data_IF_763283053727
#
_entry.id   IF_763283053727
#
_cell.length_a   1.000
_cell.length_b   1.000
_cell.length_c   1.000
_cell.angle_alpha   90.00
_cell.angle_beta   90.00
_cell.angle_gamma   90.00
#
_symmetry.space_group_name_H-M   'P 1'
#
loop_
_entity.id
_entity.type
_entity.pdbx_description
1 polymer ?
#
# COMPACT_ATOMS: atom_id res chain seq x y z
N UNK A 1 11.13 36.05 -39.94
CA UNK A 1 11.55 36.22 -41.47
C UNK A 1 12.97 35.80 -41.03
N UNK A 2 13.79 35.03 -41.52
CA UNK A 2 15.31 34.42 -41.26
C UNK A 2 15.65 32.89 -40.91
N UNK A 3 16.45 32.12 -41.70
CA UNK A 3 16.62 31.63 -42.42
C UNK A 3 16.70 30.44 -43.01
N UNK A 4 16.85 30.02 -44.27
CA UNK A 4 17.02 28.90 -45.31
C UNK A 4 17.89 27.84 -44.86
N UNK A 5 17.68 26.81 -45.02
CA UNK A 5 18.97 26.16 -46.14
C UNK A 5 18.31 24.08 -45.36
N UNK A 6 17.72 23.58 -45.96
CA UNK A 6 17.84 22.87 -47.33
C UNK A 6 19.48 22.45 -47.85
N UNK A 7 19.95 21.07 -47.50
CA UNK A 7 20.45 20.39 -48.72
C UNK A 7 20.11 19.09 -48.55
N UNK A 8 19.39 18.52 -50.00
CA UNK A 8 19.53 17.49 -50.78
C UNK A 8 20.47 17.52 -51.13
N UNK A 9 21.62 15.95 -51.00
CA UNK A 9 21.95 15.77 -52.28
C UNK A 9 22.25 14.17 -52.46
N UNK A 10 21.94 13.67 -53.22
CA UNK A 10 21.68 12.07 -54.19
C UNK A 10 22.70 12.25 -54.99
N UNK A 11 23.91 11.51 -55.20
CA UNK A 11 24.51 11.14 -56.04
C UNK A 11 24.92 9.52 -56.01
N UNK A 12 24.49 8.63 -56.57
CA UNK A 12 24.42 7.33 -58.01
C UNK A 12 25.92 7.49 -58.09
N UNK A 13 26.33 6.25 -58.40
CA UNK A 13 27.24 5.09 -59.96
C UNK A 13 27.94 5.11 -59.60
N UNK A 14 29.29 4.37 -59.59
CA UNK A 14 28.99 3.10 -60.54
C UNK A 14 29.85 2.18 -60.60
N UNK A 15 29.72 0.89 -60.93
CA UNK A 15 31.13 0.10 -61.31
C UNK A 15 32.45 -0.23 -60.80
N UNK A 16 32.24 -1.75 -60.49
CA UNK A 16 32.94 -2.68 -61.27
C UNK A 16 33.82 -3.84 -60.44
N UNK A 17 33.65 -5.30 -61.00
CA UNK A 17 34.87 -6.29 -60.03
C UNK A 17 34.16 -7.53 -60.35
N UNK A 18 34.20 -8.19 -60.91
CA UNK A 18 33.67 -9.68 -61.75
C UNK A 18 35.06 -10.59 -60.70
N UNK A 19 34.39 -11.38 -59.53
CA UNK A 19 35.31 -12.77 -59.52
C UNK A 19 34.75 -13.49 -58.54
N UNK A 20 34.98 -14.66 -58.69
CA UNK A 20 34.56 -16.13 -58.85
C UNK A 20 35.26 -16.79 -57.48
N UNK A 21 34.04 -17.05 -56.61
CA UNK A 21 34.36 -17.87 -55.75
C UNK A 21 33.59 -17.68 -54.61
N UNK A 22 32.52 -18.57 -54.54
CA UNK A 22 31.71 -19.45 -52.78
C UNK A 22 31.64 -18.02 -51.68
N UNK A 23 30.22 -18.25 -51.82
CA UNK A 23 29.18 -17.28 -50.50
C UNK A 23 29.80 -17.99 -49.39
N UNK A 24 30.60 -16.81 -48.81
CA UNK A 24 31.41 -17.73 -47.33
C UNK A 24 29.95 -17.88 -46.45
N UNK A 25 28.95 -17.56 -46.32
CA UNK A 25 27.48 -17.50 -45.54
C UNK A 25 27.09 -18.78 -45.43
N UNK A 26 27.08 -19.53 -46.79
CA UNK A 26 26.54 -20.35 -47.43
C UNK A 26 27.34 -21.92 -46.68
N UNK A 27 28.65 -21.72 -46.71
CA UNK A 27 30.11 -22.74 -45.96
C UNK A 27 29.41 -22.48 -44.76
N UNK A 28 29.40 -21.16 -43.55
CA UNK A 28 29.22 -20.91 -42.29
C UNK A 28 28.05 -21.45 -41.86
N UNK A 29 26.91 -21.45 -43.16
CA UNK A 29 25.19 -21.86 -42.38
C UNK A 29 25.53 -23.42 -42.27
N UNK A 30 26.09 -24.26 -43.38
CA UNK A 30 26.39 -25.90 -43.65
C UNK A 30 27.33 -25.88 -42.15
N UNK A 31 28.00 -25.34 -41.53
CA UNK A 31 29.10 -25.74 -40.40
C UNK A 31 28.29 -25.25 -39.41
N UNK A 32 27.47 -24.59 -39.07
CA UNK A 32 26.63 -23.83 -38.23
C UNK A 32 25.45 -25.31 -37.87
N UNK A 33 24.93 -25.84 -38.82
CA UNK A 33 24.04 -27.05 -38.79
C UNK A 33 24.51 -28.27 -38.89
N UNK A 34 25.85 -28.55 -39.12
CA UNK A 34 26.50 -29.79 -38.86
C UNK A 34 27.04 -29.53 -36.96
N UNK A 35 27.17 -28.43 -36.50
CA UNK A 35 27.63 -28.30 -35.15
C UNK A 35 26.22 -28.35 -33.91
N UNK A 36 25.03 -28.29 -34.88
CA UNK A 36 23.82 -28.42 -34.33
C UNK A 36 23.09 -29.70 -34.18
N UNK A 37 23.54 -30.32 -34.68
CA UNK A 37 23.62 -32.04 -34.54
C UNK A 37 24.68 -32.93 -33.53
N UNK A 38 25.15 -32.32 -32.62
CA UNK A 38 26.10 -33.02 -32.26
C UNK A 38 26.70 -32.41 -30.40
N UNK A 39 25.60 -32.87 -29.61
CA UNK A 39 26.55 -32.83 -28.31
C UNK A 39 25.41 -31.84 -27.41
N UNK A 40 23.91 -31.39 -27.74
CA UNK A 40 23.16 -30.96 -27.00
C UNK A 40 21.62 -30.96 -26.95
N UNK A 41 20.70 -31.67 -25.76
CA UNK A 41 19.12 -31.93 -25.70
C UNK A 41 18.85 -31.06 -26.86
N UNK A 42 18.42 -31.70 -27.91
CA UNK A 42 18.05 -31.00 -28.92
C UNK A 42 16.24 -30.84 -28.49
N UNK A 43 15.82 -29.15 -29.38
CA UNK A 43 14.62 -28.61 -29.63
C UNK A 43 13.67 -29.51 -28.57
N UNK A 44 13.19 -30.92 -29.24
CA UNK A 44 12.34 -31.83 -28.57
C UNK A 44 12.57 -32.50 -27.37
N UNK A 45 13.53 -32.69 -26.96
CA UNK A 45 14.53 -32.82 -25.15
C UNK A 45 13.97 -31.68 -24.50
N UNK A 46 14.14 -30.77 -24.96
CA UNK A 46 14.22 -29.43 -23.92
C UNK A 46 12.58 -29.38 -24.53
N UNK A 47 11.86 -29.17 -25.02
CA UNK A 47 10.46 -29.02 -24.99
C UNK A 47 9.93 -30.39 -24.05
N UNK A 48 10.28 -31.59 -24.26
CA UNK A 48 9.91 -32.75 -23.45
C UNK A 48 10.28 -32.49 -21.35
N UNK A 49 11.29 -31.51 -21.60
CA UNK A 49 12.17 -31.31 -20.28
C UNK A 49 11.06 -30.11 -19.55
N UNK A 50 10.92 -28.94 -20.57
CA UNK A 50 9.83 -28.17 -19.95
C UNK A 50 8.49 -28.72 -19.72
N UNK A 51 7.81 -29.49 -20.50
CA UNK A 51 6.64 -29.79 -20.17
C UNK A 51 6.54 -30.84 -18.95
N UNK A 52 7.84 -32.16 -19.02
CA UNK A 52 7.77 -32.52 -17.74
C UNK A 52 8.45 -31.87 -16.46
N UNK A 53 8.33 -30.73 -16.27
CA UNK A 53 8.91 -30.15 -15.49
C UNK A 53 7.28 -29.28 -14.95
N UNK A 54 6.72 -29.22 -16.09
CA UNK A 54 5.39 -28.36 -15.88
C UNK A 54 3.90 -29.68 -15.52
N UNK A 55 4.12 -31.21 -15.81
CA UNK A 55 3.62 -31.65 -14.85
C UNK A 55 4.14 -32.58 -13.77
N UNK A 56 5.31 -31.76 -12.74
CA UNK A 56 5.61 -32.54 -12.00
C UNK A 56 5.89 -31.92 -10.69
N UNK A 57 4.56 -30.52 -11.15
CA UNK A 57 4.13 -29.96 -9.80
C UNK A 57 2.87 -30.91 -9.43
N UNK A 58 3.14 -31.30 -8.21
CA UNK A 58 2.52 -31.63 -6.64
C UNK A 58 1.09 -31.18 -6.70
N UNK A 59 -0.21 -31.62 -7.05
CA UNK A 59 -1.12 -31.13 -6.61
C UNK A 59 -0.60 -30.84 -5.06
N UNK A 60 -1.00 -29.76 -4.41
CA UNK A 60 -0.56 -29.38 -3.37
C UNK A 60 0.19 -27.82 -3.07
N UNK A 61 -1.18 -27.23 -3.34
CA UNK A 61 -1.50 -25.82 -2.75
C UNK A 61 0.09 -24.51 -3.40
N UNK A 62 -0.23 -24.60 -4.44
CA UNK A 62 0.31 -22.83 -5.33
C UNK A 62 -1.07 -22.49 -6.27
N UNK A 63 -1.66 -21.40 -5.35
CA UNK A 63 -2.47 -20.83 -5.77
C UNK A 63 -2.27 -20.63 -7.51
N UNK A 64 -2.89 -20.00 -8.57
CA UNK A 64 -2.27 -19.60 -9.41
C UNK A 64 -1.56 -18.03 -9.04
N UNK A 65 -0.42 -18.20 -9.75
CA UNK A 65 0.39 -16.69 -9.88
C UNK A 65 -0.20 -15.79 -10.17
N UNK A 66 -1.12 -16.12 -11.29
CA UNK A 66 -1.88 -14.81 -11.87
C UNK A 66 -2.95 -14.21 -10.70
N UNK A 67 -3.74 -15.47 -10.09
CA UNK A 67 -4.80 -15.05 -8.85
C UNK A 67 -3.65 -14.29 -8.01
N UNK A 68 -2.72 -14.52 -7.50
CA UNK A 68 -1.93 -14.26 -5.96
C UNK A 68 -1.58 -12.49 -6.61
N UNK A 69 -1.20 -12.61 -7.84
CA UNK A 69 -1.31 -11.25 -8.15
C UNK A 69 -2.32 -10.27 -8.65
N UNK A 70 -3.28 -10.47 -8.77
CA UNK A 70 -4.85 -9.81 -8.84
C UNK A 70 -5.28 -9.62 -7.24
N UNK A 71 -5.56 -10.76 -6.39
CA UNK A 71 -5.56 -10.34 -4.86
C UNK A 71 -4.36 -9.64 -4.55
N UNK A 72 -3.42 -9.32 -4.65
CA UNK A 72 -2.52 -8.07 -4.28
C UNK A 72 -3.08 -6.85 -4.72
N UNK A 73 -3.04 -6.97 -5.97
CA UNK A 73 -3.95 -5.55 -6.41
C UNK A 73 -5.24 -4.95 -6.13
N UNK A 74 -6.21 -5.66 -5.83
CA UNK A 74 -7.30 -5.92 -5.04
C UNK A 74 -7.07 -5.46 -3.28
N UNK A 75 -6.42 -5.94 -2.72
CA UNK A 75 -5.78 -5.74 -1.67
C UNK A 75 -5.59 -4.65 -1.47
N UNK A 76 -4.34 -3.89 -2.06
CA UNK A 76 -3.52 -2.53 -2.14
C UNK A 76 -5.32 -1.52 -2.48
N UNK A 77 -5.99 -2.14 -3.37
CA UNK A 77 -6.60 -0.86 -3.27
C UNK A 77 -7.68 -0.72 -2.39
N UNK A 78 -8.40 -1.53 -1.84
CA UNK A 78 -9.02 -1.87 -0.80
C UNK A 78 -8.30 -1.46 0.20
N UNK A 79 -7.12 -1.26 1.02
CA UNK A 79 -6.62 -0.76 1.81
C UNK A 79 -6.54 0.92 1.75
N UNK A 80 -6.29 1.53 0.10
CA UNK A 80 -5.90 2.55 0.02
C UNK A 80 -7.57 3.62 0.06
N UNK A 81 -8.43 2.57 -0.62
CA UNK A 81 -10.12 3.35 -0.17
C UNK A 81 -10.35 3.27 1.20
N UNK A 82 -9.81 2.59 2.34
CA UNK A 82 -9.95 2.16 3.58
C UNK A 82 -9.17 3.42 4.36
N UNK A 83 -8.19 3.89 3.87
CA UNK A 83 -6.95 5.01 4.32
C UNK A 83 -7.82 6.12 3.83
N UNK A 84 -8.33 6.43 2.27
CA UNK A 84 -9.04 7.41 2.03
C UNK A 84 -10.52 8.04 2.86
N UNK A 85 -10.99 7.02 3.13
CA UNK A 85 -12.75 6.90 3.86
C UNK A 85 -12.31 7.32 5.33
N UNK A 86 -10.85 6.66 6.18
CA UNK A 86 -10.34 7.65 6.78
C UNK A 86 -10.15 8.69 7.55
N UNK A 87 -9.48 9.11 6.50
CA UNK A 87 -8.58 10.53 6.05
C UNK A 87 -10.23 11.44 5.63
N UNK A 88 -11.30 10.91 5.03
CA UNK A 88 -12.61 11.91 4.40
C UNK A 88 -12.95 12.14 5.88
N UNK A 89 -13.45 10.84 6.51
CA UNK A 89 -14.03 10.77 7.88
C UNK A 89 -13.09 11.96 8.82
N UNK A 90 -12.35 11.63 8.95
CA UNK A 90 -11.25 12.57 9.81
C UNK A 90 -10.85 13.98 9.39
N UNK A 91 -11.30 14.53 8.30
CA UNK A 91 -11.05 16.03 7.28
C UNK A 91 -13.01 16.06 7.81
N UNK A 92 -13.85 15.63 7.58
CA UNK A 92 -15.17 16.03 7.97
C UNK A 92 -15.20 16.58 9.43
N UNK A 93 -14.48 16.25 10.51
CA UNK A 93 -14.81 16.56 11.46
C UNK A 93 -13.94 17.88 11.78
N UNK A 94 -13.35 18.44 10.80
CA UNK A 94 -12.04 19.61 11.16
C UNK A 94 -12.28 20.61 10.39
N UNK A 95 -14.12 21.17 10.11
CA UNK A 95 -14.43 22.38 9.58
C UNK A 95 -14.59 23.13 11.22
N UNK A 96 -14.46 24.17 10.91
CA UNK A 96 -14.21 25.57 12.14
C UNK A 96 -15.72 25.72 13.08
N UNK A 97 -16.73 25.26 12.42
CA UNK A 97 -18.09 25.30 13.30
C UNK A 97 -17.99 23.90 14.32
N UNK A 98 -17.67 22.55 13.50
CA UNK A 98 -17.82 22.03 14.15
C UNK A 98 -16.56 21.30 15.52
N UNK A 99 -15.37 21.94 15.14
CA UNK A 99 -14.46 22.74 16.04
C UNK A 99 -14.78 23.62 17.14
N UNK A 100 -16.04 24.31 16.98
CA UNK A 100 -16.65 25.11 17.93
C UNK A 100 -17.54 24.35 18.94
N UNK A 101 -18.07 23.52 17.96
CA UNK A 101 -19.70 23.00 18.89
C UNK A 101 -18.90 21.73 19.84
N UNK A 102 -17.54 21.27 19.45
CA UNK A 102 -17.33 20.14 19.91
C UNK A 102 -16.48 21.35 21.14
N UNK A 103 -16.07 22.60 21.52
CA UNK A 103 -15.72 23.29 22.30
C UNK A 103 -16.55 23.58 23.63
N UNK A 104 -17.90 24.26 22.64
CA UNK A 104 -18.77 24.41 23.66
C UNK A 104 -19.15 23.47 24.32
N UNK A 105 -19.54 21.92 23.68
CA UNK A 105 -19.69 20.69 24.15
C UNK A 105 -18.64 19.94 25.51
N UNK A 106 -17.27 20.40 24.92
CA UNK A 106 -16.26 20.39 25.88
C UNK A 106 -16.96 21.07 27.71
N UNK A 107 -16.86 21.76 26.86
CA UNK A 107 -16.81 23.66 28.71
C UNK A 107 -18.30 22.51 29.02
N UNK A 108 -19.30 22.32 28.57
CA UNK A 108 -20.24 21.63 29.18
C UNK A 108 -20.10 20.57 29.87
N UNK A 109 -19.61 19.73 29.36
CA UNK A 109 -19.21 18.47 29.87
C UNK A 109 -17.81 18.57 31.30
N UNK A 110 -17.25 19.71 31.27
CA UNK A 110 -16.45 19.91 32.24
C UNK A 110 -17.79 20.76 33.32
N UNK A 111 -18.26 21.82 33.10
CA UNK A 111 -19.13 22.05 34.35
C UNK A 111 -20.04 21.27 34.73
N UNK A 112 -20.57 20.18 33.79
CA UNK A 112 -21.03 18.98 34.78
C UNK A 112 -20.53 17.88 35.41
N UNK A 113 -19.32 17.69 34.94
CA UNK A 113 -18.57 17.16 35.89
C UNK A 113 -18.01 17.85 37.02
N UNK A 114 -17.37 18.85 37.55
CA UNK A 114 -17.19 19.85 38.34
C UNK A 114 -18.52 19.69 39.05
N UNK A 115 -19.64 19.96 38.81
CA UNK A 115 -20.94 19.81 39.78
C UNK A 115 -21.45 19.08 40.11
N UNK A 116 -21.41 17.68 39.37
CA UNK A 116 -21.46 15.55 39.88
C UNK A 116 -20.48 15.77 40.91
N UNK A 117 -19.00 16.80 40.72
CA UNK A 117 -17.86 16.22 42.02
C UNK A 117 -17.94 16.97 43.27
N UNK A 118 -18.84 18.24 42.96
CA UNK A 118 -18.86 19.51 44.54
C UNK A 118 -20.24 18.83 45.33
N UNK A 119 -21.12 18.25 44.40
CA UNK A 119 -22.07 17.52 45.40
C UNK A 119 -21.71 16.11 46.09
N UNK A 120 -20.76 15.48 45.35
CA UNK A 120 -20.08 13.92 46.48
C UNK A 120 -18.64 13.92 46.82
N UNK A 121 -18.09 15.30 46.63
CA UNK A 121 -16.56 15.09 47.45
C UNK A 121 -15.88 14.42 46.36
N UNK A 122 -15.81 13.13 46.32
CA UNK A 122 -15.00 12.26 45.51
C UNK A 122 -15.88 10.97 44.64
N UNK A 123 -15.16 11.16 43.59
CA UNK A 123 -16.15 9.90 42.75
C UNK A 123 -14.72 9.12 41.98
N UNK A 124 -15.77 7.78 41.44
CA UNK A 124 -14.80 7.20 40.57
C UNK A 124 -14.94 7.41 39.40
N UNK A 125 -14.21 6.92 38.31
CA UNK A 125 -14.24 6.92 37.03
C UNK A 125 -15.90 6.50 36.21
N UNK A 126 -16.44 5.33 37.24
CA UNK A 126 -17.08 4.69 36.36
C UNK A 126 -18.60 5.66 36.79
N UNK A 127 -18.64 5.99 38.14
CA UNK A 127 -19.73 6.70 38.71
C UNK A 127 -19.86 8.73 37.66
N UNK A 128 -18.66 8.86 37.45
CA UNK A 128 -18.81 9.84 36.88
C UNK A 128 -18.98 9.64 34.88
N UNK A 129 -18.39 8.51 34.08
CA UNK A 129 -18.89 8.41 33.33
C UNK A 129 -20.46 8.22 33.07
N UNK A 130 -20.90 7.67 34.11
CA UNK A 130 -22.20 7.17 33.88
C UNK A 130 -23.45 8.68 34.26
N UNK A 131 -22.69 9.39 35.34
CA UNK A 131 -23.61 10.57 35.31
C UNK A 131 -23.30 11.19 34.29
N UNK A 132 -22.40 11.48 33.79
CA UNK A 132 -22.14 12.09 32.22
C UNK A 132 -22.68 11.69 30.85
N UNK A 133 -22.97 10.44 31.12
CA UNK A 133 -23.54 9.30 30.01
C UNK A 133 -22.34 9.26 28.67
N UNK A 134 -20.88 9.54 29.29
CA UNK A 134 -19.93 9.36 28.41
C UNK A 134 -19.24 7.47 28.67
N UNK A 135 -18.30 7.23 27.56
CA UNK A 135 -17.77 6.02 28.16
C UNK A 135 -16.69 6.33 29.04
N UNK A 136 -16.37 5.56 29.59
CA UNK A 136 -14.95 5.03 30.86
C UNK A 136 -13.94 5.97 30.68
N UNK A 137 -13.55 5.46 29.09
CA UNK A 137 -12.09 5.94 28.47
C UNK A 137 -11.96 7.14 28.44
N UNK A 138 -13.74 8.07 27.85
CA UNK A 138 -13.88 9.48 27.61
C UNK A 138 -13.79 9.84 29.00
N UNK A 139 -14.58 9.02 30.08
CA UNK A 139 -14.18 10.10 31.39
C UNK A 139 -12.88 10.20 31.79
N UNK A 140 -11.89 9.17 31.69
CA UNK A 140 -10.44 9.12 31.78
C UNK A 140 -9.91 10.16 31.32
N UNK A 141 -10.19 10.65 30.23
CA UNK A 141 -9.52 11.45 29.26
C UNK A 141 -9.83 13.09 29.86
N UNK A 142 -11.20 12.82 30.10
CA UNK A 142 -12.02 14.12 30.72
C UNK A 142 -10.93 14.43 32.26
N UNK A 143 -10.78 13.19 32.90
CA UNK A 143 -10.68 13.88 34.44
C UNK A 143 -9.20 14.08 34.32
N UNK A 144 -8.56 13.34 33.18
CA UNK A 144 -6.87 13.76 33.02
C UNK A 144 -6.47 15.60 32.51
N UNK A 145 -7.64 15.58 31.85
CA UNK A 145 -8.08 17.64 31.33
C UNK A 145 -7.82 18.23 32.68
N UNK A 146 -9.20 17.58 32.74
CA UNK A 146 -9.23 18.47 34.63
C UNK A 146 -8.45 18.88 35.75
N UNK A 147 -7.27 17.75 35.87
CA UNK A 147 -6.61 17.67 36.51
C UNK A 147 -5.12 18.40 35.93
N UNK A 148 -5.24 18.14 34.82
CA UNK A 148 -4.32 19.25 34.68
C UNK A 148 -4.03 20.70 34.10
N UNK A 149 -5.42 21.56 33.78
CA UNK A 149 -6.15 22.36 33.75
C UNK A 149 -5.50 22.56 35.36
N UNK A 150 -6.20 22.21 36.86
CA UNK A 150 -6.02 22.82 37.71
C UNK A 150 -7.46 22.22 38.52
N UNK A 151 -8.52 21.81 37.86
CA UNK A 151 -9.43 21.96 38.51
C UNK A 151 -10.10 21.23 38.95
N UNK A 152 -9.12 19.72 38.77
CA UNK A 152 -9.76 18.55 39.67
C UNK A 152 -8.19 18.01 40.33
N UNK A 153 -8.51 17.38 41.16
CA UNK A 153 -7.27 16.56 41.49
C UNK A 153 -7.38 15.13 41.83
N UNK A 154 -6.57 14.35 41.24
CA UNK A 154 -6.10 13.30 41.02
C UNK A 154 -5.78 12.33 42.10
N UNK A 155 -6.68 11.22 42.52
CA UNK A 155 -6.45 10.34 43.46
C UNK A 155 -6.55 8.68 42.92
N UNK A 156 -4.67 8.46 42.75
CA UNK A 156 -4.25 6.78 42.03
C UNK A 156 -4.79 5.69 43.18
N UNK A 157 -5.81 4.91 43.77
CA UNK A 157 -5.41 3.52 43.95
C UNK A 157 -5.09 2.05 43.43
N UNK A 158 -4.28 1.76 43.84
CA UNK A 158 -4.45 0.22 43.00
C UNK A 158 -5.63 -0.59 43.87
N UNK A 159 -6.22 -1.44 42.56
CA UNK A 159 -7.29 -2.79 42.91
C UNK A 159 -6.46 -3.42 42.46
N UNK A 160 -5.90 -3.94 43.90
CA UNK A 160 -5.19 -5.25 43.78
C UNK A 160 -6.25 -6.71 43.42
N UNK A 161 -5.55 -7.29 42.12
CA UNK A 161 -6.02 -8.51 41.78
C UNK A 161 -5.90 -9.20 42.81
N UNK A 162 -7.19 -10.30 43.32
CA UNK A 162 -7.01 -10.96 44.29
C UNK A 162 -7.37 -12.65 43.88
#
# INVERSE_FOLDING_TARGET
MESKNQDTKESSESESGQDNGSNPMMGKMKKMMSSMGQGGEGPMAMMQKMMGQMGSHKEGEAGNPMQNMMGMCMGMCAEMLTAMHKTTSMAAFTTPELHTLFGEWMESLEREALTAMEGKGQMDVSTLAASLKITEESAIHLIAHLASTGKAALSIRATGDK
#
